data_IF_987958585509
#
_entry.id   IF_987958585509
#
_cell.length_a   1.000
_cell.length_b   1.000
_cell.length_c   1.000
_cell.angle_alpha   90.00
_cell.angle_beta   90.00
_cell.angle_gamma   90.00
#
_symmetry.space_group_name_H-M   'P 1'
#
loop_
_entity.id
_entity.type
_entity.pdbx_description
1 polymer ?
#
# COMPACT_ATOMS: atom_id res chain seq x y z
N UNK A 1 -9.56 16.83 4.93
CA UNK A 1 -8.59 15.42 4.35
C UNK A 1 -6.97 15.56 3.45
N UNK A 2 -5.91 15.34 3.58
CA UNK A 2 -5.05 15.39 3.19
C UNK A 2 -5.23 14.17 1.41
N UNK A 3 -5.68 14.75 -0.06
CA UNK A 3 -5.64 14.38 -1.15
C UNK A 3 -4.32 13.52 -1.54
N UNK A 4 -4.23 12.39 -1.83
CA UNK A 4 -3.38 11.68 -2.29
C UNK A 4 -2.95 11.75 -3.22
N UNK A 5 -1.85 11.37 -3.89
CA UNK A 5 -2.12 11.21 -5.65
C UNK A 5 -2.35 10.25 -5.96
N UNK A 6 -2.68 9.97 -7.44
CA UNK A 6 -3.15 9.01 -7.61
C UNK A 6 -2.62 7.73 -7.72
N UNK A 7 -1.24 7.55 -7.62
CA UNK A 7 -0.77 6.17 -7.79
C UNK A 7 -0.42 5.69 -5.86
N UNK A 8 -0.55 6.88 -5.32
CA UNK A 8 -0.86 6.28 -3.46
C UNK A 8 -2.39 6.27 -3.21
N UNK A 9 -3.01 6.85 -4.01
CA UNK A 9 -4.45 6.40 -3.37
C UNK A 9 -4.82 5.09 -3.97
N UNK A 10 -4.17 4.31 -5.19
CA UNK A 10 -4.13 2.94 -5.86
C UNK A 10 -3.66 2.17 -4.88
N UNK A 11 -2.70 2.09 -4.75
CA UNK A 11 -1.71 1.51 -3.40
C UNK A 11 -3.34 1.41 -1.72
N UNK A 12 -3.47 2.80 -1.44
CA UNK A 12 -4.51 2.80 -0.30
C UNK A 12 -5.94 1.49 -0.91
N UNK A 13 -6.06 1.71 -1.68
CA UNK A 13 -7.07 0.97 -2.58
C UNK A 13 -7.54 -0.47 -2.35
N UNK A 14 -6.22 -1.18 -2.77
CA UNK A 14 -5.67 -2.33 -2.62
C UNK A 14 -5.53 -2.60 -0.35
N UNK A 15 -4.94 -2.16 -0.62
CA UNK A 15 -4.43 -2.17 1.08
C UNK A 15 -6.27 -1.92 1.84
N UNK A 16 -7.04 -1.29 1.90
CA UNK A 16 -8.43 -1.22 2.33
C UNK A 16 -8.84 -2.32 1.81
N UNK A 17 -9.15 -3.14 0.34
CA UNK A 17 -9.83 -4.36 -0.36
C UNK A 17 -9.29 -5.95 0.77
N UNK A 18 -8.16 -6.00 0.88
CA UNK A 18 -7.74 -6.93 1.93
C UNK A 18 -7.86 -6.44 3.33
N UNK A 19 -8.93 -7.91 3.80
CA UNK A 19 -9.33 -7.40 5.55
C UNK A 19 -8.16 -7.74 5.73
N UNK A 20 -7.10 -7.83 6.08
CA UNK A 20 -6.04 -8.36 6.52
C UNK A 20 -4.98 -7.47 6.09
N UNK A 21 -3.63 -8.09 6.95
CA UNK A 21 -2.16 -7.09 6.51
C UNK A 21 -2.08 -8.03 5.13
N UNK A 22 -1.43 -6.68 4.25
CA UNK A 22 -0.93 -7.46 3.21
C UNK A 22 0.33 -7.24 2.95
N UNK A 23 1.21 -8.04 1.77
CA UNK A 23 2.50 -7.77 1.57
C UNK A 23 2.62 -7.35 0.90
N UNK A 24 4.13 -6.83 0.28
CA UNK A 24 4.42 -5.63 -1.15
C UNK A 24 4.20 -6.85 -2.03
N UNK A 25 4.02 -8.17 -1.74
CA UNK A 25 4.17 -8.98 -3.28
C UNK A 25 2.58 -8.82 -3.31
N UNK A 26 1.51 -9.00 -2.95
CA UNK A 26 0.29 -8.94 -3.12
C UNK A 26 0.42 -7.51 -3.98
N UNK A 27 0.67 -6.32 -2.84
CA UNK A 27 0.60 -5.39 -3.65
C UNK A 27 1.18 -5.13 -5.27
N UNK A 28 2.58 -5.45 -5.49
CA UNK A 28 2.92 -5.81 -6.89
C UNK A 28 2.24 -6.49 -7.78
N UNK A 29 1.65 -7.48 -7.50
CA UNK A 29 0.40 -8.14 -8.46
C UNK A 29 -0.27 -7.52 -8.38
N UNK A 30 -0.98 -6.81 -8.10
CA UNK A 30 -2.29 -6.30 -8.44
C UNK A 30 -1.62 -4.92 -9.26
N UNK A 31 -0.88 -4.26 -8.77
CA UNK A 31 -0.78 -3.03 -9.50
C UNK A 31 0.43 -3.37 -11.04
N UNK A 32 0.82 -4.40 -11.11
CA UNK A 32 1.72 -4.86 -12.06
C UNK A 32 0.49 -5.32 -13.05
N UNK A 33 -0.32 -6.39 -12.57
CA UNK A 33 -1.24 -6.58 -13.91
C UNK A 33 -1.97 -5.23 -14.86
N UNK A 34 -2.44 -5.03 -13.34
CA UNK A 34 -3.51 -3.25 -13.95
C UNK A 34 -2.42 -2.62 -14.52
N UNK A 35 -1.35 -1.72 -14.40
CA UNK A 35 -0.37 -0.65 -14.37
C UNK A 35 0.54 -0.68 -14.70
N UNK A 36 1.00 -2.08 -14.96
CA UNK A 36 2.38 -1.95 -15.09
C UNK A 36 3.44 -1.65 -14.28
N UNK A 37 3.30 -0.79 -13.12
CA UNK A 37 4.27 -0.53 -12.16
C UNK A 37 5.42 -1.00 -11.44
N UNK A 38 6.06 -0.35 -11.41
CA UNK A 38 7.79 -1.20 -11.59
C UNK A 38 7.63 -1.57 -9.66
N UNK A 39 8.63 -2.42 -9.60
CA UNK A 39 8.78 -3.18 -7.89
C UNK A 39 8.89 -1.50 -7.13
N UNK A 40 10.67 -1.18 -7.98
CA UNK A 40 11.16 -0.19 -6.87
C UNK A 40 9.93 1.59 -6.97
N UNK A 41 9.04 1.57 -7.51
CA UNK A 41 7.98 2.70 -7.66
C UNK A 41 7.19 2.17 -6.55
N UNK A 42 6.76 1.28 -6.65
CA UNK A 42 5.59 0.67 -5.11
C UNK A 42 6.51 0.62 -3.86
N UNK A 43 7.91 0.26 -3.71
CA UNK A 43 8.20 0.33 -2.58
C UNK A 43 8.37 1.64 -2.45
N UNK A 44 8.72 3.01 -3.31
CA UNK A 44 9.25 4.38 -3.03
C UNK A 44 7.42 5.00 -2.37
N UNK A 45 6.57 4.30 -3.00
CA UNK A 45 5.53 4.60 -2.40
C UNK A 45 5.06 4.56 -1.10
N UNK A 46 4.80 2.93 -0.87
CA UNK A 46 4.39 2.77 0.29
C UNK A 46 5.09 3.38 1.41
N UNK A 47 6.95 3.48 1.50
CA UNK A 47 7.62 4.55 2.08
C UNK A 47 6.98 6.01 1.95
N UNK A 48 6.60 6.85 1.32
CA UNK A 48 5.64 7.46 1.52
C UNK A 48 4.58 7.45 2.52
N UNK A 49 3.58 6.33 1.91
CA UNK A 49 2.27 6.56 2.66
C UNK A 49 2.91 6.21 4.32
N UNK A 50 4.02 5.75 4.34
CA UNK A 50 4.28 5.03 5.83
C UNK A 50 4.92 6.13 6.66
N UNK A 51 5.11 7.27 5.61
CA UNK A 51 5.47 8.19 6.68
C UNK A 51 4.75 9.68 7.03
N UNK A 52 3.54 9.54 5.73
CA UNK A 52 2.10 10.30 5.82
C UNK A 52 1.19 9.92 7.02
N UNK A 53 1.31 8.43 7.82
CA UNK A 53 0.96 8.00 8.08
C UNK A 53 -0.28 6.77 8.06
N UNK A 54 -0.41 7.21 6.86
CA UNK A 54 -1.72 6.00 6.03
C UNK A 54 -1.46 4.84 6.53
N UNK A 55 -0.27 4.19 6.57
CA UNK A 55 -0.24 2.85 6.95
C UNK A 55 1.04 2.47 7.60
N UNK A 56 1.37 1.30 8.41
CA UNK A 56 1.92 0.62 8.91
C UNK A 56 2.28 -0.50 8.68
N UNK A 57 4.04 -0.97 8.43
CA UNK A 57 4.84 -1.57 8.20
C UNK A 57 4.73 -2.35 9.52
N UNK A 58 4.09 -3.91 9.33
CA UNK A 58 4.51 -4.98 10.44
C UNK A 58 5.18 -6.43 9.94
N UNK A 59 6.35 -6.36 10.74
CA UNK A 59 7.42 -7.53 10.20
C UNK A 59 6.37 -8.96 10.80
N UNK A 60 6.73 -9.92 9.75
CA UNK A 60 5.97 -10.75 10.78
C UNK A 60 6.98 -12.21 9.66
N UNK A 61 8.22 -12.42 10.57
CA UNK A 61 9.14 -13.07 10.07
C UNK A 61 9.86 -12.73 8.99
N UNK A 62 10.13 -12.94 7.90
CA UNK A 62 10.66 -12.93 6.98
C UNK A 62 10.05 -11.80 6.12
N UNK A 63 9.02 -11.64 6.22
CA UNK A 63 7.96 -10.74 5.42
C UNK A 63 8.05 -9.15 6.04
N UNK A 64 7.75 -8.21 5.25
CA UNK A 64 6.89 -7.50 5.64
C UNK A 64 5.62 -6.96 5.41
N UNK A 65 4.44 -6.95 6.20
CA UNK A 65 3.05 -6.39 5.92
C UNK A 65 2.84 -4.88 6.04
N UNK A 66 2.14 -5.07 5.61
CA UNK A 66 1.04 -3.52 5.59
C UNK A 66 -0.25 -3.35 6.02
N UNK A 67 -0.50 -2.50 7.48
CA UNK A 67 -2.10 -2.44 7.49
C UNK A 67 -2.25 -1.04 7.38
N UNK A 68 -3.84 -0.79 6.90
CA UNK A 68 -4.01 0.90 6.93
C UNK A 68 -4.29 1.30 7.91
N UNK A 69 -3.59 2.26 8.66
CA UNK A 69 -3.81 3.50 9.60
C UNK A 69 -5.11 4.51 9.68
N UNK A 70 -5.52 4.21 8.86
CA UNK A 70 -6.57 5.37 8.18
C UNK A 70 -7.66 4.27 7.34
N UNK A 71 -8.96 4.83 7.54
CA UNK A 71 -10.26 4.14 7.22
C UNK A 71 -10.36 4.77 5.42
N UNK A 72 -11.02 3.99 4.94
CA UNK A 72 -12.16 3.87 3.61
C UNK A 72 -12.70 5.03 3.70
N UNK A 73 -12.42 6.60 3.13
CA UNK A 73 -13.84 7.21 3.50
C UNK A 73 -14.71 7.06 1.98
N UNK A 74 -16.08 6.93 2.34
CA UNK A 74 -17.01 6.48 1.19
C UNK A 74 -17.77 7.78 1.00
#
# INVERSE_FOLDING_TARGET
MKKLPESEQEIMMIVWEYAEPVSRFQIEEKLNVEKNIAPSTILTLLTRLEKKGFIQKVRNGKSNLYVPLVEKEN
#
